data_IF_701719565344
#
_entry.id   IF_701719565344
#
_cell.length_a   1.000
_cell.length_b   1.000
_cell.length_c   1.000
_cell.angle_alpha   90.00
_cell.angle_beta   90.00
_cell.angle_gamma   90.00
#
_symmetry.space_group_name_H-M   'P 1'
#
loop_
_entity.id
_entity.type
_entity.pdbx_description
1 polymer ?
#
# COMPACT_ATOMS: atom_id res chain seq x y z
N UNK A 1 -3.06 -8.43 -20.40
CA UNK A 1 -1.92 -8.56 -19.06
C UNK A 1 -2.34 -7.43 -18.45
N UNK A 2 -2.71 -7.11 -17.45
CA UNK A 2 -2.40 -5.78 -16.37
C UNK A 2 -2.04 -5.87 -15.15
N UNK A 3 -1.31 -4.58 -15.31
CA UNK A 3 -0.02 -4.79 -13.71
C UNK A 3 -1.13 -3.42 -13.06
N UNK A 4 -1.30 -3.63 -11.51
CA UNK A 4 -1.37 -2.64 -10.64
C UNK A 4 -0.24 -1.86 -9.91
N UNK A 5 0.05 -0.49 -10.05
CA UNK A 5 0.82 -0.11 -9.62
C UNK A 5 0.54 0.95 -8.15
N UNK A 6 1.20 0.11 -7.01
CA UNK A 6 0.47 0.75 -5.66
C UNK A 6 1.69 1.39 -5.20
N UNK A 7 1.71 2.27 -4.27
CA UNK A 7 2.63 3.18 -3.38
C UNK A 7 2.03 2.62 -2.02
N UNK A 8 2.97 2.49 -1.23
CA UNK A 8 2.46 2.02 0.44
C UNK A 8 1.76 3.41 1.09
N UNK A 9 1.43 3.48 1.72
CA UNK A 9 0.91 4.35 2.52
C UNK A 9 1.45 5.12 3.50
N UNK A 10 0.53 6.38 3.80
CA UNK A 10 1.40 7.19 4.71
C UNK A 10 2.30 6.73 6.04
N UNK A 11 3.21 6.53 5.86
CA UNK A 11 4.45 6.06 7.11
C UNK A 11 4.42 7.06 8.54
N UNK A 12 5.14 6.73 9.54
CA UNK A 12 5.13 7.55 10.90
C UNK A 12 6.06 8.31 10.29
N UNK A 13 6.63 8.25 10.01
CA UNK A 13 7.97 9.23 9.50
C UNK A 13 8.45 9.18 8.13
N UNK A 14 9.13 10.33 7.64
CA UNK A 14 9.87 9.86 6.13
C UNK A 14 10.94 10.18 6.61
N UNK A 15 12.27 9.95 6.61
CA UNK A 15 13.39 10.15 6.39
C UNK A 15 14.42 10.58 4.70
N UNK A 16 14.31 11.58 5.10
CA UNK A 16 15.12 12.08 3.65
C UNK A 16 16.35 12.51 3.93
N UNK A 17 17.08 12.01 4.90
CA UNK A 17 18.66 12.29 5.30
C UNK A 17 19.48 11.45 4.24
N UNK A 18 20.66 12.68 3.86
CA UNK A 18 21.76 12.18 3.05
C UNK A 18 22.74 11.02 3.83
N UNK A 19 22.65 10.23 4.89
CA UNK A 19 23.08 9.22 5.16
C UNK A 19 22.69 7.85 4.79
N UNK A 20 21.76 7.38 3.67
CA UNK A 20 21.58 6.48 3.09
C UNK A 20 21.14 5.76 3.61
N UNK A 21 20.55 5.55 4.67
CA UNK A 21 20.48 3.96 5.64
C UNK A 21 18.74 4.26 4.90
N UNK A 22 18.52 2.97 4.87
CA UNK A 22 16.80 2.46 4.46
C UNK A 22 16.42 2.61 5.93
N UNK A 23 15.43 4.13 5.73
CA UNK A 23 14.11 3.93 6.64
C UNK A 23 13.04 3.01 6.17
N UNK A 24 13.09 2.42 7.29
CA UNK A 24 11.80 0.97 7.32
C UNK A 24 10.74 1.57 8.39
N UNK A 25 10.00 2.66 8.34
CA UNK A 25 8.90 3.58 9.39
C UNK A 25 7.59 2.47 9.29
N UNK A 26 6.79 2.16 10.42
CA UNK A 26 5.92 1.57 9.75
C UNK A 26 4.89 2.62 9.82
N UNK A 27 3.50 1.77 9.12
CA UNK A 27 2.58 2.71 9.13
C UNK A 27 1.77 3.68 9.54
N UNK A 28 1.37 4.64 9.52
CA UNK A 28 0.92 5.82 10.48
C UNK A 28 -0.57 5.12 10.73
N UNK A 29 -1.62 5.74 11.23
CA UNK A 29 -2.85 5.46 11.84
C UNK A 29 -3.65 5.48 10.39
N UNK A 30 -3.74 6.72 9.58
CA UNK A 30 -4.11 7.24 8.80
C UNK A 30 -3.26 5.86 7.28
N UNK A 31 -2.14 5.61 7.57
CA UNK A 31 -1.78 4.84 6.44
C UNK A 31 -2.26 3.55 6.58
N UNK A 32 -2.97 3.27 7.71
CA UNK A 32 -2.99 1.32 8.16
C UNK A 32 -4.94 1.46 7.40
N UNK A 33 -5.42 3.05 7.88
CA UNK A 33 -6.44 3.26 6.98
C UNK A 33 -6.70 3.52 5.27
N UNK A 34 -5.73 3.71 5.01
CA UNK A 34 -5.68 3.65 3.54
C UNK A 34 -5.32 2.28 3.21
N UNK A 35 -4.40 2.00 3.22
CA UNK A 35 -3.89 -0.37 2.95
C UNK A 35 -5.52 -0.59 3.50
N UNK A 36 -6.08 -0.44 4.19
CA UNK A 36 -7.30 -0.84 4.08
C UNK A 36 -8.51 -0.74 3.25
N UNK A 37 -8.78 0.14 2.47
CA UNK A 37 -9.48 0.98 1.98
C UNK A 37 -8.94 0.58 0.60
N UNK A 38 -8.15 0.16 0.13
CA UNK A 38 -7.18 -0.20 -0.76
C UNK A 38 -7.64 -1.80 -0.75
N UNK A 39 -7.53 -2.40 -0.22
CA UNK A 39 -7.72 -4.11 0.44
C UNK A 39 -9.49 -3.82 -0.11
N UNK A 40 -10.28 -3.45 0.50
CA UNK A 40 -11.66 -3.33 0.22
C UNK A 40 -12.12 -2.92 -1.36
N UNK A 41 -11.19 -2.23 -2.12
CA UNK A 41 -11.15 -1.59 -3.90
C UNK A 41 -11.23 -2.85 -4.36
N UNK A 42 -9.69 -3.60 -4.13
CA UNK A 42 -9.47 -4.99 -4.67
C UNK A 42 -10.17 -6.20 -4.68
N UNK A 43 -11.04 -5.92 -3.66
CA UNK A 43 -12.18 -7.21 -2.91
C UNK A 43 -13.49 -6.57 -3.94
N UNK A 44 -13.62 -5.66 -4.21
CA UNK A 44 -14.69 -4.63 -4.80
C UNK A 44 -15.69 -4.76 -3.59
N UNK A 45 -15.45 -4.68 -2.38
CA UNK A 45 -15.92 -4.59 -0.82
C UNK A 45 -16.58 -3.14 -0.84
N UNK A 46 -15.36 -2.43 -1.55
CA UNK A 46 -15.42 -0.58 -1.35
C UNK A 46 -17.05 -0.06 -1.87
N UNK A 47 -17.55 0.63 -1.83
CA UNK A 47 -18.92 1.19 -2.24
C UNK A 47 -18.39 1.99 -3.33
N UNK A 48 -19.24 2.09 -4.16
CA UNK A 48 -18.86 2.58 -5.62
C UNK A 48 -17.70 2.08 -6.42
N UNK A 49 -17.11 0.99 -5.74
CA UNK A 49 -15.71 0.36 -6.32
C UNK A 49 -16.20 -0.57 -7.61
N UNK A 50 -15.10 -0.84 -8.28
CA UNK A 50 -14.71 -1.71 -9.44
C UNK A 50 -15.62 -2.80 -8.67
N UNK A 51 -15.78 -4.02 -9.56
CA UNK A 51 -16.15 -5.31 -9.27
C UNK A 51 -14.54 -5.91 -8.70
N UNK A 52 -14.65 -7.26 -8.07
CA UNK A 52 -13.88 -7.74 -7.57
C UNK A 52 -12.69 -7.94 -9.03
N UNK A 53 -11.04 -7.71 -8.38
CA UNK A 53 -10.45 -8.51 -9.94
C UNK A 53 -9.77 -9.51 -9.19
N UNK A 54 -9.43 -10.33 -9.76
CA UNK A 54 -8.46 -11.79 -9.72
C UNK A 54 -6.91 -10.87 -9.74
N UNK A 55 -6.53 -11.49 -8.67
CA UNK A 55 -5.21 -10.70 -8.37
C UNK A 55 -4.34 -12.45 -8.10
N UNK A 56 -3.87 -12.72 -9.62
CA UNK A 56 -2.88 -13.65 -9.62
C UNK A 56 -1.21 -13.47 -8.81
N UNK A 57 -1.16 -12.54 -8.48
CA UNK A 57 0.51 -12.41 -7.79
C UNK A 57 0.47 -11.12 -6.89
N UNK A 58 1.06 -10.59 -6.00
CA UNK A 58 1.85 -9.63 -5.18
C UNK A 58 2.91 -9.46 -5.04
N UNK A 59 3.72 -8.70 -5.18
CA UNK A 59 5.11 -8.09 -5.25
C UNK A 59 5.40 -6.97 -4.44
N UNK A 60 6.34 -7.00 -3.47
CA UNK A 60 6.21 -5.99 -2.61
C UNK A 60 7.79 -6.25 -1.93
N UNK A 61 8.93 -4.92 -1.81
CA UNK A 61 9.61 -4.96 -1.08
C UNK A 61 9.70 -5.64 -0.03
N UNK A 62 11.10 -5.94 0.53
CA UNK A 62 11.34 -6.77 1.74
C UNK A 62 11.01 -5.39 3.02
N UNK A 63 10.46 -4.23 2.82
CA UNK A 63 10.87 -3.05 3.79
C UNK A 63 8.99 -3.43 4.17
N UNK A 64 9.07 -3.30 5.78
CA UNK A 64 7.73 -3.63 6.18
C UNK A 64 7.45 -2.28 7.19
#
# INVERSE_FOLDING_TARGET
MELLLVRHALPVRVDNSASGEPADPGLSDLGGRQSSALADWLTGAHPGGAPAERIDAVYASTRT
#
